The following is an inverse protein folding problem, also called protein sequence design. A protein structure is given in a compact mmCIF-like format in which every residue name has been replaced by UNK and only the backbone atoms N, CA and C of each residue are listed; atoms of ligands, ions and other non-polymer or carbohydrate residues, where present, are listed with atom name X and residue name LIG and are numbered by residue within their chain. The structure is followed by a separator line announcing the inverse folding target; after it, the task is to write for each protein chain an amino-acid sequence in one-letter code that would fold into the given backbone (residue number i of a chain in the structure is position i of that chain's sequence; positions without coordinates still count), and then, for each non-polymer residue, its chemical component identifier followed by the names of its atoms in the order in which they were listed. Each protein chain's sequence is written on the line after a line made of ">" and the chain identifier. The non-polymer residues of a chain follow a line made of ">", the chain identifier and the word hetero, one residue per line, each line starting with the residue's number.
data_IF_840170364866
#
_entry.id   IF_840170364866
#
_cell.length_a   1.000
_cell.length_b   1.000
_cell.length_c   1.000
_cell.angle_alpha   90.00
_cell.angle_beta   90.00
_cell.angle_gamma   90.00
#
_symmetry.space_group_name_H-M   'P 1'
#
loop_
_entity.id
_entity.type
_entity.pdbx_description
1 polymer ?
#
# COMPACT_ATOMS: atom_id res chain seq x y z
N UNK A 1 -58.43 -48.36 25.90
CA UNK A 1 -56.64 -48.41 25.48
C UNK A 1 -56.43 -48.45 24.04
N UNK A 2 -57.86 -48.15 23.26
CA UNK A 2 -57.49 -48.41 21.99
C UNK A 2 -57.93 -46.54 20.80
N UNK A 3 -58.55 -45.75 21.84
CA UNK A 3 -58.27 -44.66 21.43
C UNK A 3 -57.09 -43.54 21.35
N UNK A 4 -56.12 -43.98 22.27
CA UNK A 4 -54.79 -43.41 22.59
C UNK A 4 -53.85 -43.60 21.06
N UNK A 5 -53.37 -44.64 20.94
CA UNK A 5 -52.94 -45.36 19.90
C UNK A 5 -53.05 -45.03 18.68
N UNK A 6 -54.44 -44.12 18.57
CA UNK A 6 -54.70 -43.31 16.94
C UNK A 6 -54.18 -41.73 16.99
N UNK A 7 -54.00 -41.53 18.12
CA UNK A 7 -54.05 -40.19 18.16
C UNK A 7 -52.62 -39.57 17.99
N UNK A 8 -51.60 -40.62 18.17
CA UNK A 8 -49.96 -40.72 18.37
C UNK A 8 -49.52 -41.16 17.27
N UNK A 9 -50.17 -42.09 16.08
CA UNK A 9 -50.17 -42.09 15.08
C UNK A 9 -50.14 -41.30 13.75
N UNK A 10 -51.15 -40.02 14.29
CA UNK A 10 -50.94 -38.91 13.18
C UNK A 10 -50.34 -38.11 13.05
N UNK A 11 -49.79 -38.14 14.86
CA UNK A 11 -48.66 -36.89 14.72
C UNK A 11 -47.75 -37.26 13.78
N UNK A 12 -46.94 -38.72 14.32
CA UNK A 12 -45.81 -39.49 13.89
C UNK A 12 -45.90 -39.12 12.14
N UNK A 13 -46.74 -39.35 11.55
CA UNK A 13 -46.89 -39.41 9.59
C UNK A 13 -46.77 -38.24 9.14
N UNK A 14 -47.01 -37.08 9.76
CA UNK A 14 -46.47 -35.60 9.29
C UNK A 14 -45.28 -34.79 9.25
N UNK A 15 -44.70 -35.37 10.14
CA UNK A 15 -43.15 -35.31 10.20
C UNK A 15 -42.30 -35.51 8.68
N UNK A 16 -42.79 -36.65 8.37
CA UNK A 16 -42.07 -37.72 6.92
C UNK A 16 -42.61 -36.71 5.62
N UNK A 17 -43.53 -36.01 5.58
CA UNK A 17 -43.42 -35.60 4.29
C UNK A 17 -43.06 -33.91 3.81
N UNK A 18 -41.79 -33.72 3.62
CA UNK A 18 -40.95 -32.25 3.67
C UNK A 18 -39.71 -32.95 3.48
N UNK A 19 -38.85 -32.84 1.95
CA UNK A 19 -38.49 -32.41 0.71
C UNK A 19 -38.03 -32.80 0.43
N UNK A 20 -37.88 -33.23 -1.20
CA UNK A 20 -37.02 -33.13 -2.21
C UNK A 20 -35.44 -33.33 -2.01
N UNK A 21 -34.99 -34.70 -1.76
CA UNK A 21 -34.53 -35.60 -3.51
C UNK A 21 -33.24 -34.98 -4.04
N UNK A 22 -32.26 -36.25 -3.90
CA UNK A 22 -31.07 -36.64 -4.34
C UNK A 22 -29.81 -35.25 -5.00
N UNK A 23 -29.11 -35.22 -4.10
CA UNK A 23 -27.76 -34.95 -4.85
C UNK A 23 -26.61 -35.37 -3.62
N UNK A 24 -26.25 -36.61 -2.88
CA UNK A 24 -25.81 -36.86 -2.49
C UNK A 24 -24.35 -36.56 -2.77
N UNK A 25 -23.58 -35.33 -3.05
CA UNK A 25 -22.23 -34.56 -3.53
C UNK A 25 -21.95 -33.25 -3.15
N UNK A 26 -22.77 -33.17 -1.93
CA UNK A 26 -21.97 -32.05 -1.04
C UNK A 26 -20.72 -31.87 -0.69
N UNK A 27 -19.75 -31.72 -1.36
CA UNK A 27 -18.56 -32.01 -0.93
C UNK A 27 -18.73 -30.89 0.03
N UNK A 28 -18.51 -30.89 1.57
CA UNK A 28 -18.44 -30.03 2.20
C UNK A 28 -17.22 -29.78 1.98
N UNK A 29 -16.51 -28.43 1.51
CA UNK A 29 -15.52 -27.91 1.20
C UNK A 29 -15.51 -26.91 2.52
N UNK A 30 -14.92 -27.75 3.40
CA UNK A 30 -14.08 -27.24 4.90
C UNK A 30 -13.63 -26.45 4.50
N UNK A 31 -13.58 -25.09 4.01
CA UNK A 31 -12.29 -24.32 3.82
C UNK A 31 -11.96 -23.86 4.86
N UNK A 32 -10.68 -24.82 4.88
CA UNK A 32 -9.71 -25.07 5.85
C UNK A 32 -9.14 -23.84 6.12
N UNK A 33 -8.82 -23.18 7.00
CA UNK A 33 -8.73 -21.79 7.25
C UNK A 33 -6.82 -21.51 6.75
N UNK A 34 -6.20 -20.51 6.44
CA UNK A 34 -4.93 -21.06 6.23
C UNK A 34 -3.93 -21.60 7.16
N UNK A 35 -3.30 -22.23 6.80
CA UNK A 35 -2.67 -22.72 7.68
C UNK A 35 -1.53 -21.78 7.90
N UNK A 36 -1.06 -21.56 9.17
CA UNK A 36 -0.07 -20.36 8.94
C UNK A 36 0.97 -20.97 10.30
N UNK A 37 1.36 -21.75 9.78
CA UNK A 37 2.42 -22.76 10.94
C UNK A 37 3.63 -22.45 10.06
N UNK A 38 4.70 -22.22 10.79
CA UNK A 38 6.08 -22.26 10.30
C UNK A 38 6.66 -20.96 10.48
N UNK A 39 8.14 -21.15 10.12
CA UNK A 39 9.09 -19.65 10.12
C UNK A 39 9.16 -18.90 9.63
N UNK A 40 8.56 -17.82 10.02
CA UNK A 40 8.51 -16.35 8.89
C UNK A 40 9.61 -15.88 8.91
N UNK A 41 10.34 -15.26 7.70
CA UNK A 41 11.23 -14.48 7.29
C UNK A 41 10.93 -13.43 6.57
N UNK A 42 11.39 -12.24 6.88
CA UNK A 42 11.15 -11.02 6.37
C UNK A 42 11.68 -11.60 4.94
N UNK A 43 10.67 -10.70 4.22
CA UNK A 43 10.77 -10.89 2.21
C UNK A 43 10.75 -9.53 1.98
N UNK A 44 10.11 -8.86 2.26
CA UNK A 44 9.80 -7.33 1.64
C UNK A 44 9.44 -6.50 2.87
N UNK A 45 10.34 -5.06 2.85
CA UNK A 45 9.68 -4.22 3.62
C UNK A 45 8.99 -2.58 2.53
N UNK A 46 7.85 -2.69 3.12
CA UNK A 46 6.86 -1.74 2.56
C UNK A 46 7.08 -0.13 3.48
N UNK A 47 7.98 0.42 2.72
CA UNK A 47 7.68 1.96 3.34
C UNK A 47 6.78 2.85 2.49
N UNK A 48 7.12 4.23 1.53
CA UNK A 48 6.78 5.12 1.14
C UNK A 48 6.37 4.60 -0.20
N UNK A 49 5.52 4.88 -1.08
CA UNK A 49 5.58 4.24 -2.26
C UNK A 49 6.53 4.48 -3.36
N UNK A 50 6.91 3.50 -4.35
CA UNK A 50 7.60 3.63 -5.30
C UNK A 50 9.04 3.34 -4.93
N UNK A 51 9.82 3.79 -3.47
CA UNK A 51 11.07 4.05 -3.40
C UNK A 51 11.81 2.32 -3.29
N UNK A 52 11.22 1.77 -3.04
CA UNK A 52 12.23 0.10 -3.17
C UNK A 52 12.34 0.04 -4.77
N UNK A 53 11.25 0.50 -5.55
CA UNK A 53 11.44 0.35 -6.96
C UNK A 53 12.29 0.90 -7.78
N UNK A 54 12.07 2.63 -7.26
CA UNK A 54 12.97 3.02 -8.25
C UNK A 54 14.36 3.85 -7.80
N UNK A 55 14.88 3.73 -5.69
CA UNK A 55 16.37 4.57 -6.08
C UNK A 55 16.91 2.81 -5.44
N UNK A 56 16.71 1.80 -5.02
CA UNK A 56 17.32 0.78 -4.68
C UNK A 56 17.83 0.00 -6.30
N UNK A 57 18.98 -0.56 -6.31
CA UNK A 57 19.73 -0.94 -7.56
C UNK A 57 19.57 -2.81 -7.19
N UNK A 58 19.37 -3.07 -8.19
CA UNK A 58 18.44 -4.29 -8.10
C UNK A 58 19.11 -5.77 -7.29
N UNK A 59 20.87 -5.27 -7.86
CA UNK A 59 21.15 -6.37 -6.06
C UNK A 59 21.41 -6.31 -5.15
N UNK A 60 20.52 -4.91 -4.74
CA UNK A 60 20.68 -4.74 -3.30
C UNK A 60 19.33 -4.47 -3.10
N UNK A 61 18.36 -5.38 -3.29
CA UNK A 61 16.89 -5.45 -3.02
C UNK A 61 16.98 -6.36 -1.43
N UNK A 62 17.03 -7.29 -2.01
CA UNK A 62 17.15 -8.41 -0.93
C UNK A 62 17.68 -7.45 0.83
N UNK A 63 19.20 -7.23 0.28
CA UNK A 63 19.63 -6.76 1.46
C UNK A 63 19.13 -5.47 1.82
N UNK A 64 18.48 -4.52 1.29
CA UNK A 64 17.62 -3.18 2.01
C UNK A 64 16.45 -3.99 2.43
N UNK A 65 15.65 -4.82 1.94
CA UNK A 65 14.74 -5.26 2.38
C UNK A 65 14.67 -6.10 4.00
N UNK A 66 15.70 -6.25 4.37
CA UNK A 66 16.29 -7.43 5.82
C UNK A 66 16.91 -6.36 6.78
N UNK A 67 17.41 -5.23 6.12
CA UNK A 67 17.97 -4.15 6.76
C UNK A 67 16.88 -3.18 7.83
N UNK A 68 17.59 -3.06 8.72
CA UNK A 68 16.41 -2.18 9.95
C UNK A 68 16.28 -0.68 9.29
N UNK A 69 15.09 -0.03 9.78
CA UNK A 69 15.13 1.12 8.81
C UNK A 69 16.50 2.24 9.13
N UNK A 70 16.37 2.46 10.70
CA UNK A 70 17.28 2.91 11.12
C UNK A 70 18.70 2.76 11.03
N UNK A 71 19.69 1.97 10.04
CA UNK A 71 20.52 1.72 8.98
C UNK A 71 20.54 1.85 8.26
N UNK A 72 19.27 2.20 7.21
CA UNK A 72 18.89 2.22 5.47
C UNK A 72 19.68 3.27 5.07
N UNK A 73 19.81 4.58 5.90
CA UNK A 73 20.63 5.49 5.52
C UNK A 73 21.76 5.58 5.30
N UNK A 74 22.31 4.80 6.17
CA UNK A 74 23.93 4.84 6.34
C UNK A 74 24.41 3.66 5.52
N UNK A 75 23.29 2.71 4.82
CA UNK A 75 23.93 1.75 4.35
C UNK A 75 23.27 2.01 2.42
N UNK A 76 22.75 3.13 1.87
CA UNK A 76 21.57 2.88 0.97
C UNK A 76 21.61 4.31 0.46
N UNK A 77 22.32 5.44 1.02
CA UNK A 77 21.90 7.19 0.88
C UNK A 77 22.73 7.43 -0.58
N UNK A 78 24.08 6.95 -0.39
CA UNK A 78 24.85 6.98 -1.63
C UNK A 78 24.26 6.76 -2.89
N UNK A 79 23.93 5.23 -2.85
CA UNK A 79 23.16 4.55 -3.79
C UNK A 79 22.23 5.30 -3.98
N UNK A 80 21.24 6.10 -3.56
CA UNK A 80 19.92 6.72 -3.67
C UNK A 80 20.58 8.25 -4.47
N UNK A 81 21.29 8.63 -3.86
CA UNK A 81 21.98 9.48 -4.59
C UNK A 81 22.46 9.29 -6.00
N UNK A 82 23.00 8.58 -5.93
CA UNK A 82 24.06 8.31 -6.88
C UNK A 82 22.86 7.96 -8.51
N UNK A 83 21.64 7.30 -8.10
CA UNK A 83 20.15 7.04 -9.08
C UNK A 83 19.80 8.06 -9.00
N UNK A 84 19.25 9.00 -7.94
CA UNK A 84 18.52 10.26 -8.16
C UNK A 84 19.36 11.04 -9.25
N UNK A 85 20.56 11.13 -8.99
CA UNK A 85 21.19 12.15 -9.84
C UNK A 85 21.36 11.58 -11.75
N UNK A 86 20.83 10.11 -11.71
CA UNK A 86 21.02 9.38 -13.06
C UNK A 86 19.90 9.81 -13.74
N UNK A 87 18.71 10.00 -12.62
CA UNK A 87 17.32 9.89 -13.13
C UNK A 87 17.00 11.14 -13.50
N UNK A 88 17.05 12.07 -12.53
CA UNK A 88 16.38 13.63 -12.46
C UNK A 88 17.33 14.54 -13.25
N UNK A 89 16.83 15.19 -14.43
CA UNK A 89 17.87 16.10 -14.86
C UNK A 89 17.54 17.48 -14.02
N UNK A 90 16.91 17.38 -12.99
CA UNK A 90 16.68 18.68 -11.85
C UNK A 90 17.62 18.63 -10.89
N UNK A 91 18.34 17.40 -10.73
CA UNK A 91 19.43 17.34 -10.16
C UNK A 91 20.93 17.48 -10.83
N UNK A 92 21.13 18.21 -11.64
CA UNK A 92 22.45 17.69 -12.79
C UNK A 92 23.61 18.81 -12.16
N UNK A 93 23.66 19.51 -11.75
CA UNK A 93 24.46 20.78 -10.79
C UNK A 93 24.07 20.20 -9.15
N UNK A 94 25.44 20.92 -8.64
CA UNK A 94 24.98 20.60 -7.14
C UNK A 94 24.63 21.26 -6.23
N UNK A 95 23.92 22.34 -6.74
CA UNK A 95 23.73 23.55 -6.55
C UNK A 95 21.90 23.46 -6.41
N UNK A 96 21.60 22.62 -7.18
CA UNK A 96 20.02 22.22 -7.33
C UNK A 96 18.80 21.80 -6.30
N UNK A 97 18.53 22.01 -6.53
CA UNK A 97 17.16 21.11 -5.16
C UNK A 97 15.69 21.19 -5.77
N UNK A 98 15.32 20.44 -5.21
CA UNK A 98 13.88 19.71 -5.35
C UNK A 98 13.14 21.28 -5.05
N UNK A 99 11.64 21.25 -4.97
CA UNK A 99 10.62 21.96 -4.32
C UNK A 99 10.59 22.64 -2.90
N UNK A 100 10.88 21.46 -2.14
CA UNK A 100 11.02 21.70 -0.50
C UNK A 100 12.54 22.25 -0.50
N UNK A 101 13.79 22.68 -1.60
CA UNK A 101 14.58 23.04 -1.15
C UNK A 101 15.85 22.07 -0.51
N UNK A 102 15.51 20.77 -0.69
CA UNK A 102 16.43 19.84 -0.42
C UNK A 102 17.38 19.77 -1.60
N UNK A 103 18.95 19.17 -1.45
CA UNK A 103 20.08 19.06 -2.87
C UNK A 103 19.61 17.72 -2.69
N UNK A 104 20.74 17.18 -3.40
CA UNK A 104 20.58 15.54 -4.03
C UNK A 104 21.07 14.67 -2.38
N UNK A 105 21.91 15.49 -2.25
CA UNK A 105 22.67 14.39 -0.86
C UNK A 105 21.07 14.52 0.37
N UNK A 106 20.33 15.75 0.42
CA UNK A 106 19.59 16.09 1.62
C UNK A 106 18.25 14.97 1.38
N UNK A 107 17.65 15.09 0.04
CA UNK A 107 16.37 14.55 -0.36
C UNK A 107 16.81 12.99 -0.40
N UNK A 108 18.38 11.85 -1.17
CA UNK A 108 18.28 11.05 -0.93
C UNK A 108 18.45 10.61 0.44
N UNK A 109 18.79 11.36 1.62
CA UNK A 109 19.17 11.20 2.60
C UNK A 109 17.61 10.97 3.34
N UNK A 110 16.82 11.66 3.08
CA UNK A 110 15.36 11.59 3.77
C UNK A 110 14.73 10.61 2.95
N UNK A 111 14.56 9.59 1.59
CA UNK A 111 14.25 8.88 0.69
C UNK A 111 14.99 7.50 1.62
N UNK A 112 15.99 7.28 1.20
CA UNK A 112 16.94 6.26 1.80
C UNK A 112 16.44 5.55 3.71
N UNK A 113 15.72 6.25 4.37
CA UNK A 113 15.15 5.75 5.51
C UNK A 113 13.55 5.50 5.20
N UNK A 114 13.14 4.59 4.61
CA UNK A 114 12.23 4.18 3.69
C UNK A 114 11.00 3.78 4.75
N UNK A 115 10.28 4.54 5.35
CA UNK A 115 9.57 4.18 6.07
C UNK A 115 8.17 5.38 6.53
N UNK A 116 6.85 4.69 6.49
CA UNK A 116 5.46 5.81 6.53
C UNK A 116 5.68 6.69 8.25
N UNK A 117 6.19 7.75 7.70
CA UNK A 117 5.90 8.75 8.76
C UNK A 117 4.42 8.90 9.09
N UNK A 118 3.61 9.50 10.46
CA UNK A 118 1.88 9.21 10.56
C UNK A 118 2.46 10.61 11.56
N UNK A 119 1.63 11.45 11.20
CA UNK A 119 1.39 12.53 12.08
C UNK A 119 0.15 12.20 12.71
N UNK A 120 -0.06 12.44 14.83
CA UNK A 120 -0.99 11.75 15.34
C UNK A 120 -1.72 12.53 16.18
N UNK A 121 -1.30 14.00 15.37
CA UNK A 121 -1.95 15.39 16.48
C UNK A 121 -1.62 16.85 15.12
N UNK A 122 -1.03 16.57 13.70
CA UNK A 122 -1.08 17.65 13.13
C UNK A 122 -2.05 17.50 12.08
N UNK A 123 -1.69 17.93 10.57
CA UNK A 123 -2.48 17.43 9.41
C UNK A 123 -1.76 16.10 8.90
N UNK A 124 -2.62 15.19 8.45
CA UNK A 124 -1.94 13.96 7.77
C UNK A 124 -1.79 14.11 6.30
N UNK A 125 -0.63 14.27 5.72
CA UNK A 125 -0.50 14.68 4.23
C UNK A 125 0.47 14.08 3.82
N UNK A 126 0.64 13.52 2.40
CA UNK A 126 1.46 12.82 1.62
C UNK A 126 2.62 14.76 1.57
N UNK A 127 1.90 15.62 1.23
CA UNK A 127 2.24 16.84 0.93
C UNK A 127 1.18 17.92 0.32
N UNK A 128 1.22 18.73 1.18
CA UNK A 128 0.19 20.03 1.36
C UNK A 128 0.77 21.38 0.92
N UNK A 129 2.27 21.39 0.07
CA UNK A 129 2.72 23.23 0.34
C UNK A 129 3.18 22.94 1.54
N UNK A 130 2.61 22.83 2.91
CA UNK A 130 3.18 23.16 4.43
C UNK A 130 3.91 22.10 4.73
N UNK A 131 2.95 20.77 4.78
CA UNK A 131 3.48 19.69 5.66
C UNK A 131 3.67 18.89 4.85
N UNK A 132 4.69 18.16 4.89
CA UNK A 132 5.59 17.22 4.23
C UNK A 132 5.49 15.58 5.06
N UNK A 133 4.79 14.41 4.12
CA UNK A 133 5.28 13.03 4.71
C UNK A 133 4.77 12.67 5.89
N UNK A 134 3.78 13.98 6.64
CA UNK A 134 3.21 13.53 7.95
C UNK A 134 1.76 12.30 7.70
N UNK A 135 1.97 11.63 6.55
CA UNK A 135 1.45 10.65 6.61
C UNK A 135 0.68 10.64 5.16
N UNK A 136 -0.70 10.51 4.74
CA UNK A 136 -1.47 10.59 3.46
C UNK A 136 -2.81 10.54 3.95
N UNK A 137 -3.36 11.16 3.28
CA UNK A 137 -4.94 11.69 2.93
C UNK A 137 -5.51 10.84 1.83
N UNK A 138 -6.68 10.60 1.90
CA UNK A 138 -7.49 9.80 0.93
C UNK A 138 -6.88 10.03 -0.67
N UNK A 139 -7.29 11.76 -0.96
CA UNK A 139 -6.90 12.70 -1.69
C UNK A 139 -6.17 13.07 -1.95
N UNK A 140 -5.07 12.70 -1.49
CA UNK A 140 -3.46 12.87 -1.42
C UNK A 140 -2.88 11.67 -3.09
N UNK A 141 -2.94 12.93 -4.22
CA UNK A 141 -1.97 12.57 -5.38
C UNK A 141 -0.74 12.24 -4.86
N UNK A 142 -0.27 10.68 -4.52
CA UNK A 142 1.26 10.86 -4.07
C UNK A 142 1.90 10.33 -4.48
N UNK A 143 1.88 10.08 -6.15
CA UNK A 143 2.25 9.85 -7.50
C UNK A 143 3.07 11.37 -7.86
N UNK A 144 2.41 11.82 -8.33
CA UNK A 144 2.37 13.32 -8.97
C UNK A 144 3.30 13.94 -7.81
N UNK A 145 2.65 13.98 -6.59
CA UNK A 145 3.96 14.49 -5.96
C UNK A 145 5.28 14.01 -5.83
N UNK A 146 6.12 12.54 -5.73
CA UNK A 146 7.15 12.37 -5.94
C UNK A 146 7.16 12.69 -7.29
N UNK A 147 6.91 12.41 -8.13
CA UNK A 147 7.52 13.05 -9.39
C UNK A 147 8.02 14.49 -9.56
N UNK A 148 7.02 15.15 -9.03
CA UNK A 148 7.20 16.95 -8.46
C UNK A 148 8.88 17.13 -8.30
N UNK A 149 8.98 16.31 -6.84
CA UNK A 149 9.95 16.05 -5.95
C UNK A 149 11.17 15.33 -6.57
N UNK A 150 11.04 14.68 -7.40
CA UNK A 150 11.90 13.95 -8.06
C UNK A 150 12.31 15.26 -9.57
N UNK A 151 11.35 15.50 -10.04
CA UNK A 151 11.70 16.10 -11.33
C UNK A 151 11.19 17.60 -11.88
N UNK A 152 10.86 18.06 -11.12
CA UNK A 152 10.03 19.71 -11.08
C UNK A 152 11.04 20.51 -10.51
N UNK A 153 12.30 20.04 -9.90
CA UNK A 153 13.48 21.58 -9.60
C UNK A 153 12.73 22.15 -8.77
N UNK A 154 13.23 23.22 -8.10
CA UNK A 154 13.07 24.42 -7.47
C UNK A 154 11.17 25.07 -7.25
N UNK A 155 10.94 25.30 -8.22
CA UNK A 155 9.78 25.69 -8.40
C UNK A 155 8.42 24.67 -9.39
N UNK A 156 8.72 23.25 -9.16
CA UNK A 156 8.18 22.54 -9.48
C UNK A 156 7.68 22.39 -10.68
N UNK A 157 8.32 23.71 -11.99
CA UNK A 157 7.96 23.55 -12.92
C UNK A 157 9.26 23.08 -14.05
N UNK A 158 10.37 22.58 -13.75
CA UNK A 158 11.40 22.14 -14.48
C UNK A 158 11.49 21.48 -15.44
N UNK A 159 10.81 20.12 -15.11
CA UNK A 159 10.40 19.24 -16.24
C UNK A 159 8.92 18.56 -16.02
N UNK A 160 7.89 19.27 -16.59
CA UNK A 160 6.62 19.03 -17.09
C UNK A 160 6.09 17.55 -17.33
N UNK A 161 6.91 17.48 -18.57
CA UNK A 161 6.34 16.27 -18.91
C UNK A 161 6.79 14.98 -18.16
N UNK A 162 7.54 14.81 -16.97
CA UNK A 162 7.99 14.03 -16.20
C UNK A 162 7.49 14.13 -14.66
N UNK A 163 6.50 15.69 -14.56
CA UNK A 163 6.42 15.99 -12.86
C UNK A 163 4.87 15.31 -12.99
N UNK A 164 4.21 14.48 -13.52
CA UNK A 164 3.19 14.21 -13.66
C UNK A 164 2.39 12.59 -13.99
N UNK A 165 1.81 11.72 -13.14
CA UNK A 165 1.46 10.53 -13.72
C UNK A 165 0.20 10.81 -14.93
N UNK A 166 -0.45 11.60 -14.68
CA UNK A 166 -2.00 11.92 -15.57
C UNK A 166 -2.91 11.02 -14.85
N UNK A 167 -3.20 10.93 -13.83
CA UNK A 167 -4.07 10.01 -13.16
C UNK A 167 -4.66 11.00 -12.00
N UNK A 168 -5.36 11.86 -11.87
CA UNK A 168 -6.05 13.15 -11.53
C UNK A 168 -6.95 11.89 -10.14
N UNK A 169 -7.90 11.10 -10.38
CA UNK A 169 -9.03 10.63 -9.45
C UNK A 169 -8.78 9.01 -9.66
N UNK A 170 -9.59 8.48 -9.09
CA UNK A 170 -10.21 7.03 -8.92
C UNK A 170 -11.12 6.74 -9.68
N UNK A 171 -11.51 5.82 -10.50
CA UNK A 171 -12.44 5.57 -11.45
C UNK A 171 -13.77 5.14 -10.66
N UNK A 172 -13.67 5.54 -9.10
CA UNK A 172 -14.61 5.43 -8.59
C UNK A 172 -14.26 5.83 -6.86
N UNK A 173 -15.30 6.81 -6.42
CA UNK A 173 -14.95 7.08 -4.92
C UNK A 173 -14.85 6.02 -4.14
N UNK A 174 -14.01 6.40 -3.10
CA UNK A 174 -13.24 5.59 -2.14
C UNK A 174 -14.71 4.88 -1.00
N UNK A 175 -14.87 4.63 -0.07
CA UNK A 175 -16.07 4.49 0.48
C UNK A 175 -16.14 5.14 1.75
N UNK A 176 -16.98 5.60 2.40
CA UNK A 176 -17.06 6.59 3.26
C UNK A 176 -16.62 5.72 4.96
N UNK A 177 -16.05 4.78 4.63
CA UNK A 177 -15.95 3.88 5.87
C UNK A 177 -15.06 3.46 5.76
N UNK A 178 -13.81 2.90 7.03
CA UNK A 178 -12.94 2.26 7.06
C UNK A 178 -12.99 0.68 6.32
N UNK A 179 -12.10 0.08 5.54
CA UNK A 179 -10.98 0.22 5.09
C UNK A 179 -10.87 1.45 3.71
N UNK A 180 -12.25 2.31 3.40
CA UNK A 180 -12.28 3.23 2.62
C UNK A 180 -12.01 2.16 1.22
N UNK A 181 -11.49 1.31 0.82
CA UNK A 181 -11.91 0.62 -0.14
C UNK A 181 -12.77 0.77 -1.14
N UNK A 182 -12.72 1.12 -2.56
CA UNK A 182 -13.94 1.31 -3.33
C UNK A 182 -14.56 -0.18 -3.87
N UNK A 183 -15.51 -0.17 -4.25
CA UNK A 183 -16.37 -1.58 -4.76
C UNK A 183 -15.59 -2.22 -6.04
N UNK A 184 -15.36 -3.15 -6.26
CA UNK A 184 -14.65 -3.70 -7.79
C UNK A 184 -15.94 -3.39 -8.69
N UNK A 185 -15.32 -3.31 -10.60
CA UNK A 185 -16.26 -3.46 -10.83
C UNK A 185 -17.09 -4.38 -11.26
#
# INVERSE_FOLDING_TARGET
>A
MKKFNLLFTILITSIFMVSCSDDDDAVIVIQSAPDFSGTYLQKDQLGRPAINTVFVSSGSKDDFNVTTPSQQNSAFQSMFQDNLMALSPAYTNPEDTNGLGLNAEEFSGLLATDVLNVSLDGTTTFFDGTNVLTGRNLTDDVITVELLLIFGGEDFTENPNLSDDHVDANDKEFSNSFPYLASPW
#
